data_IF_467221082901
#
_entry.id   IF_467221082901
#
_cell.length_a   1.000
_cell.length_b   1.000
_cell.length_c   1.000
_cell.angle_alpha   90.00
_cell.angle_beta   90.00
_cell.angle_gamma   90.00
#
_symmetry.space_group_name_H-M   'P 1'
#
loop_
_entity.id
_entity.type
_entity.pdbx_description
1 polymer ?
#
# COMPACT_ATOMS: atom_id res chain seq x y z
N UNK A 1 7.63 -9.02 -12.25
CA UNK A 1 7.25 -8.55 -11.09
C UNK A 1 7.33 -6.87 -11.42
N UNK A 2 6.37 -6.04 -11.72
CA UNK A 2 6.31 -4.61 -12.01
C UNK A 2 7.78 -3.78 -11.01
N UNK A 3 7.08 -3.78 -10.05
CA UNK A 3 8.32 -2.88 -8.92
C UNK A 3 9.89 -3.09 -9.36
N UNK A 4 10.33 -4.49 -9.25
CA UNK A 4 11.43 -4.63 -9.46
C UNK A 4 11.75 -4.71 -11.05
N UNK A 5 11.14 -4.34 -11.67
CA UNK A 5 11.83 -3.75 -13.36
C UNK A 5 11.61 -2.51 -13.33
N UNK A 6 10.88 -1.74 -12.56
CA UNK A 6 10.18 -0.33 -12.15
C UNK A 6 11.76 -0.22 -11.18
N UNK A 7 12.43 -0.21 -10.31
CA UNK A 7 13.39 -0.60 -10.10
C UNK A 7 14.81 -0.61 -10.14
N UNK A 8 14.78 -1.57 -11.72
CA UNK A 8 16.05 -1.45 -12.26
C UNK A 8 16.96 -2.58 -12.11
N UNK A 9 16.09 -3.64 -10.93
CA UNK A 9 16.34 -4.78 -10.47
C UNK A 9 16.38 -5.98 -11.14
N UNK A 10 16.07 -5.80 -12.46
CA UNK A 10 15.35 -6.99 -13.45
C UNK A 10 14.83 -6.17 -14.51
N UNK A 11 15.51 -7.24 -15.44
CA UNK A 11 14.62 -6.37 -17.34
C UNK A 11 13.56 -6.97 -17.34
N UNK A 12 12.67 -6.18 -17.95
CA UNK A 12 11.45 -6.88 -18.47
C UNK A 12 10.86 -5.50 -19.27
N UNK A 13 9.46 -5.87 -19.92
CA UNK A 13 8.88 -4.98 -20.50
C UNK A 13 7.54 -4.22 -19.24
N UNK A 14 8.21 -3.09 -18.89
CA UNK A 14 7.45 -2.27 -17.75
C UNK A 14 5.89 -1.53 -18.23
N UNK A 15 5.34 -1.45 -19.44
CA UNK A 15 4.15 -1.24 -20.31
C UNK A 15 3.44 -2.23 -19.75
N UNK A 16 4.18 -3.39 -20.75
CA UNK A 16 3.07 -4.78 -20.39
C UNK A 16 2.90 -5.16 -19.16
N UNK A 17 4.05 -5.47 -18.50
CA UNK A 17 3.87 -5.78 -16.68
C UNK A 17 2.84 -4.80 -16.17
N UNK A 18 2.82 -2.99 -15.77
CA UNK A 18 2.10 -2.33 -15.72
C UNK A 18 0.51 -2.66 -16.31
N UNK A 19 0.05 -2.75 -16.96
CA UNK A 19 -1.23 -3.08 -17.72
C UNK A 19 -1.72 -3.93 -17.75
N UNK A 20 -0.78 -5.32 -17.94
CA UNK A 20 -1.25 -6.48 -17.89
C UNK A 20 -1.58 -7.10 -16.32
N UNK A 21 -0.70 -6.84 -15.55
CA UNK A 21 -0.36 -7.58 -14.26
C UNK A 21 -0.60 -6.73 -12.98
N UNK A 22 0.19 -5.54 -13.01
CA UNK A 22 -0.10 -4.25 -11.84
C UNK A 22 -1.12 -4.02 -11.59
N UNK A 23 -1.48 -2.87 -12.45
CA UNK A 23 -2.83 -1.93 -12.28
C UNK A 23 -3.81 -3.06 -12.39
N UNK A 24 -4.25 -4.48 -12.65
CA UNK A 24 -5.25 -5.10 -12.51
C UNK A 24 -5.72 -6.00 -11.12
N UNK A 25 -4.23 -6.03 -10.77
CA UNK A 25 -3.83 -6.61 -9.24
C UNK A 25 -4.41 -5.35 -8.23
N UNK A 26 -4.10 -4.45 -8.77
CA UNK A 26 -4.71 -3.33 -7.67
C UNK A 26 -5.95 -2.91 -7.82
N UNK A 27 -6.81 -3.07 -8.97
CA UNK A 27 -7.96 -2.93 -9.17
C UNK A 27 -8.82 -3.80 -8.79
N UNK A 28 -8.08 -5.31 -8.56
CA UNK A 28 -8.98 -6.44 -7.49
C UNK A 28 -8.51 -5.83 -5.75
N UNK A 29 -7.55 -5.52 -5.51
CA UNK A 29 -7.37 -5.86 -4.47
C UNK A 29 -7.54 -4.82 -3.18
N UNK A 30 -7.07 -3.32 -4.25
CA UNK A 30 -7.80 -2.20 -3.24
C UNK A 30 -9.23 -2.10 -2.55
N UNK A 31 -10.00 -2.57 -3.45
CA UNK A 31 -11.74 -2.65 -3.38
C UNK A 31 -11.79 -3.66 -2.31
N UNK A 32 -10.76 -4.53 -2.67
CA UNK A 32 -11.53 -5.69 -1.64
C UNK A 32 -10.88 -5.42 -0.20
N UNK A 33 -9.64 -5.24 0.16
CA UNK A 33 -9.38 -3.97 1.52
C UNK A 33 -10.13 -3.41 1.93
N UNK A 34 -11.00 -2.25 1.04
CA UNK A 34 -11.80 -1.19 1.39
C UNK A 34 -13.08 -2.25 2.56
N UNK A 35 -13.58 -3.56 1.28
CA UNK A 35 -14.55 -3.71 1.93
C UNK A 35 -14.34 -4.88 3.28
N UNK A 36 -13.04 -5.33 3.23
CA UNK A 36 -12.75 -6.06 4.58
C UNK A 36 -12.65 -4.77 5.70
N UNK A 37 -12.04 -3.27 5.62
CA UNK A 37 -12.04 -2.65 6.47
C UNK A 37 -13.37 -2.28 6.93
N UNK A 38 -14.51 -2.09 6.22
CA UNK A 38 -15.36 -1.36 6.53
C UNK A 38 -16.51 -2.48 7.07
N UNK A 39 -16.13 -4.03 7.16
CA UNK A 39 -16.81 -4.91 7.70
C UNK A 39 -16.38 -4.43 8.88
N UNK A 40 -14.93 -4.36 9.23
CA UNK A 40 -14.21 -4.72 10.50
C UNK A 40 -15.35 -4.02 11.61
N UNK A 41 -15.63 -2.62 11.40
CA UNK A 41 -16.13 -1.49 12.18
C UNK A 41 -15.18 -0.73 13.29
N UNK A 42 -14.10 -1.37 12.97
CA UNK A 42 -12.73 -1.17 14.16
C UNK A 42 -12.00 0.39 13.40
N UNK A 43 -11.97 0.17 12.06
CA UNK A 43 -11.09 1.23 11.28
C UNK A 43 -10.02 0.57 10.96
N UNK A 44 -9.44 -0.50 11.15
CA UNK A 44 -8.26 -1.58 10.84
C UNK A 44 -8.98 -2.95 10.18
N UNK A 45 -8.03 -3.97 10.01
CA UNK A 45 -8.70 -4.83 9.10
C UNK A 45 -9.10 -6.14 9.75
N UNK A 46 -9.25 -5.58 11.49
CA UNK A 46 -9.60 -6.73 12.44
C UNK A 46 -10.70 -6.13 12.79
N UNK A 47 -11.65 -6.31 13.40
CA UNK A 47 -12.58 -5.78 14.35
C UNK A 47 -11.65 -6.07 15.76
N UNK A 48 -11.12 -6.07 16.43
CA UNK A 48 -10.08 -6.17 17.50
C UNK A 48 -9.48 -4.89 17.55
N UNK A 49 -9.46 -4.29 16.51
CA UNK A 49 -8.26 -3.01 15.92
C UNK A 49 -6.70 -3.34 15.16
N UNK A 50 -5.92 -2.45 15.28
CA UNK A 50 -4.69 -2.36 14.80
C UNK A 50 -4.17 -3.96 15.03
N UNK A 51 -3.99 -4.67 13.63
CA UNK A 51 -2.90 -5.81 13.54
C UNK A 51 -1.51 -5.84 12.67
N UNK A 52 -0.92 -6.75 12.40
CA UNK A 52 0.17 -6.91 11.97
C UNK A 52 -0.18 -6.81 10.03
N UNK A 53 -1.63 -7.21 9.99
CA UNK A 53 -1.41 -7.09 8.54
C UNK A 53 -2.30 -5.58 8.22
N UNK A 54 -2.49 -4.55 8.80
CA UNK A 54 -2.31 -3.03 8.51
C UNK A 54 -1.27 -2.66 8.66
N UNK A 55 -0.14 -2.79 9.23
CA UNK A 55 1.31 -2.71 8.96
C UNK A 55 1.63 -3.26 7.77
N UNK A 56 1.51 -4.19 7.26
CA UNK A 56 2.20 -5.03 5.90
C UNK A 56 1.12 -3.67 4.69
N UNK A 57 0.00 -3.88 4.60
CA UNK A 57 -1.07 -2.96 3.76
C UNK A 57 0.12 -1.58 3.84
N UNK A 58 -0.27 -1.03 4.63
CA UNK A 58 0.94 0.15 4.84
C UNK A 58 2.07 0.46 4.00
N UNK A 59 2.83 -0.59 4.41
CA UNK A 59 4.24 -0.37 4.28
C UNK A 59 4.98 -0.75 2.47
N UNK A 60 3.36 -1.68 2.07
CA UNK A 60 3.27 -2.56 0.52
C UNK A 60 2.62 -1.20 -0.22
N UNK A 61 1.68 -0.65 0.12
CA UNK A 61 1.42 1.01 -0.45
C UNK A 61 2.18 2.31 0.00
N UNK A 62 3.53 2.03 0.81
CA UNK A 62 4.39 3.13 0.82
C UNK A 62 5.45 2.91 -0.34
N UNK A 63 5.78 1.47 -0.50
CA UNK A 63 6.51 0.95 -1.72
C UNK A 63 5.96 1.13 -3.08
N UNK A 64 4.46 1.06 -3.31
CA UNK A 64 3.96 1.12 -4.56
C UNK A 64 4.01 2.75 -4.78
N UNK A 65 3.71 3.89 -3.73
CA UNK A 65 3.63 4.92 -3.65
C UNK A 65 4.70 5.16 -4.44
N UNK A 66 5.50 5.23 -3.73
CA UNK A 66 7.38 5.67 -4.23
C UNK A 66 7.97 5.71 -5.36
N UNK A 67 7.30 4.18 -5.93
CA UNK A 67 7.84 3.67 -7.51
C UNK A 67 6.50 4.21 -8.35
N UNK A 68 5.02 4.38 -8.16
CA UNK A 68 4.01 4.87 -9.07
C UNK A 68 3.18 5.50 -8.62
N UNK A 69 3.19 7.32 -7.92
CA UNK A 69 3.13 8.21 -6.75
C UNK A 69 1.60 8.38 -7.76
N UNK A 70 1.09 7.78 -9.22
CA UNK A 70 -0.41 8.02 -9.39
C UNK A 70 -1.07 7.01 -8.97
N UNK A 71 -0.53 6.55 -8.30
CA UNK A 71 -1.40 4.76 -7.96
C UNK A 71 -2.10 5.42 -6.29
N UNK A 72 -1.58 6.41 -5.57
CA UNK A 72 -2.16 7.13 -4.60
C UNK A 72 -3.43 7.83 -4.78
N UNK A 73 -2.69 8.25 -6.44
CA UNK A 73 -4.19 9.46 -6.71
C UNK A 73 -5.01 8.64 -6.95
N UNK A 74 -5.43 7.76 -7.82
CA UNK A 74 -5.59 6.56 -8.43
C UNK A 74 -6.73 5.83 -7.52
N UNK A 75 -6.17 5.48 -5.89
CA UNK A 75 -7.04 4.71 -4.85
C UNK A 75 -6.25 5.88 -3.68
N UNK A 76 -7.77 6.77 -3.61
CA UNK A 76 -7.61 7.61 -2.38
C UNK A 76 -7.37 6.80 -0.94
N UNK A 77 -8.49 6.40 -1.05
CA UNK A 77 -8.33 5.53 0.24
C UNK A 77 -7.24 4.45 0.31
N UNK A 78 -6.73 3.83 -0.43
CA UNK A 78 -5.24 3.18 0.39
C UNK A 78 -4.54 4.18 0.49
N UNK A 79 -4.37 5.08 0.39
CA UNK A 79 -3.52 6.64 0.70
C UNK A 79 -3.86 7.07 1.99
N UNK A 80 -5.55 7.24 2.67
CA UNK A 80 -5.66 7.51 3.30
C UNK A 80 -5.81 6.18 4.51
N UNK A 81 -5.67 5.16 3.98
CA UNK A 81 -5.86 3.99 5.30
C UNK A 81 -4.00 3.67 5.45
N UNK A 82 -3.43 3.79 4.49
CA UNK A 82 -1.92 3.93 5.03
C UNK A 82 -1.54 5.28 6.10
N UNK A 83 -2.23 6.10 5.99
CA UNK A 83 -1.92 7.47 6.55
C UNK A 83 -2.33 7.15 7.86
N UNK A 84 -3.75 6.50 7.93
CA UNK A 84 -4.45 6.08 9.11
C UNK A 84 -3.73 5.01 10.00
N UNK A 85 -2.43 4.53 9.73
CA UNK A 85 -2.14 3.14 9.93
C UNK A 85 -0.93 3.75 10.61
N UNK A 86 -0.26 4.73 9.74
CA UNK A 86 1.08 5.77 10.48
C UNK A 86 0.99 6.73 11.45
N UNK A 87 -0.35 7.30 11.51
CA UNK A 87 -0.50 8.39 12.65
C UNK A 87 -0.56 7.84 13.63
N UNK A 88 -0.98 6.12 13.73
CA UNK A 88 -1.56 5.54 15.00
C UNK A 88 -0.44 5.53 16.19
N UNK A 89 -1.05 5.69 17.03
CA UNK A 89 -0.08 6.32 18.49
C UNK A 89 1.03 5.64 18.67
N UNK A 90 1.08 4.15 18.39
CA UNK A 90 2.16 3.05 18.74
C UNK A 90 2.78 2.80 17.20
N UNK A 91 2.87 3.90 16.83
CA UNK A 91 3.33 3.37 14.90
C UNK A 91 4.33 4.78 14.50
N UNK A 92 3.63 6.04 14.60
CA UNK A 92 3.69 7.55 14.57
C UNK A 92 5.29 7.76 14.56
N UNK A 93 5.88 7.58 15.80
CA UNK A 93 7.11 8.17 16.53
C UNK A 93 8.21 7.08 15.59
N UNK A 94 8.12 6.10 15.26
CA UNK A 94 8.95 5.19 14.25
C UNK A 94 8.91 5.97 12.52
N UNK A 95 7.42 5.91 12.20
CA UNK A 95 7.65 6.41 10.84
C UNK A 95 8.21 7.54 10.75
N UNK A 96 8.45 8.48 11.57
CA UNK A 96 8.78 9.90 11.62
C UNK A 96 10.85 9.80 11.40
N UNK A 97 10.66 8.89 12.62
CA UNK A 97 12.20 8.74 12.84
C UNK A 97 13.13 7.50 11.85
N UNK A 98 12.55 7.04 11.40
CA UNK A 98 12.80 5.74 10.68
C UNK A 98 13.28 6.17 9.22
N UNK A 99 14.54 5.80 8.86
CA UNK A 99 15.44 5.81 7.79
C UNK A 99 14.63 5.57 6.55
N UNK A 100 14.26 6.64 5.15
CA UNK A 100 13.43 7.06 4.32
C UNK A 100 14.12 5.79 3.13
N UNK A 101 13.47 5.24 3.13
CA UNK A 101 13.85 4.12 1.86
C UNK A 101 12.91 4.36 1.03
N UNK A 102 13.19 3.74 -0.62
CA UNK A 102 11.97 3.62 -1.54
C UNK A 102 11.12 2.38 -1.52
N UNK A 103 11.29 1.76 -0.37
CA UNK A 103 11.13 0.04 -0.54
C UNK A 103 11.37 0.19 1.20
#
# INVERSE_FOLDING_TARGET
>A
MYLIVTAGRAEGDKDALYKEKFLPALEKTFPYIEQVLKKSGSGFIAPSGLTWVDLFIAEISTTIFNYVPEIATKFPFAAEYQKRVYDHPKIKDYIASRKQTPY
#
